data_IF_979950269491
#
_entry.id   IF_979950269491
#
_cell.length_a   1.000
_cell.length_b   1.000
_cell.length_c   1.000
_cell.angle_alpha   90.00
_cell.angle_beta   90.00
_cell.angle_gamma   90.00
#
_symmetry.space_group_name_H-M   'P 1'
#
loop_
_entity.id
_entity.type
_entity.pdbx_description
1 polymer ?
#
# COMPACT_ATOMS: atom_id res chain seq x y z
N UNK A 1 -4.31 -13.33 -24.69
CA UNK A 1 -5.10 -12.53 -23.93
C UNK A 1 -4.04 -11.34 -23.48
N UNK A 2 -4.38 -9.76 -23.77
CA UNK A 2 -3.92 -8.45 -23.45
C UNK A 2 -3.49 -8.47 -22.43
N UNK A 3 -2.14 -8.37 -21.64
CA UNK A 3 -1.84 -8.13 -20.52
C UNK A 3 -1.93 -7.35 -19.44
N UNK A 4 -2.48 -7.23 -18.87
CA UNK A 4 -3.23 -6.14 -17.59
C UNK A 4 -1.80 -5.50 -16.96
N UNK A 5 -2.46 -4.34 -17.15
CA UNK A 5 -0.99 -3.71 -17.32
C UNK A 5 -1.12 -2.09 -15.76
N UNK A 6 -0.21 -2.02 -14.89
CA UNK A 6 -0.35 -1.03 -13.93
C UNK A 6 -0.27 0.26 -14.66
N UNK A 7 -1.45 0.97 -14.66
CA UNK A 7 -1.96 2.33 -14.88
C UNK A 7 -1.68 3.66 -13.37
N UNK A 8 -2.43 3.04 -12.41
CA UNK A 8 -1.56 4.20 -10.90
C UNK A 8 -1.99 3.64 -10.17
N UNK A 9 -1.07 3.74 -8.88
CA UNK A 9 -0.69 3.49 -7.70
C UNK A 9 -1.34 4.62 -6.64
N UNK A 10 -2.25 4.26 -5.38
CA UNK A 10 -3.00 5.37 -4.73
C UNK A 10 -2.49 4.66 -3.41
N UNK A 11 -2.32 5.39 -2.09
CA UNK A 11 -1.61 5.15 -0.77
C UNK A 11 -2.39 5.87 0.03
N UNK A 12 -3.99 5.24 0.75
CA UNK A 12 -4.48 5.52 1.99
C UNK A 12 -4.60 5.60 3.54
N UNK A 13 -3.42 6.32 3.84
CA UNK A 13 -3.23 5.58 5.79
C UNK A 13 -4.76 6.06 6.38
N UNK A 14 -5.00 5.23 7.18
CA UNK A 14 -5.90 4.71 7.64
C UNK A 14 -5.65 4.58 9.22
N UNK A 15 -6.92 4.72 10.07
CA UNK A 15 -6.16 4.82 11.94
C UNK A 15 -7.55 3.87 12.18
N UNK A 16 -7.70 2.98 12.83
CA UNK A 16 -8.33 2.23 13.71
C UNK A 16 -8.16 2.49 14.95
N UNK A 17 -9.00 2.62 15.76
CA UNK A 17 -9.17 2.21 17.28
C UNK A 17 -9.00 1.31 17.83
N UNK A 18 -8.38 0.97 18.49
CA UNK A 18 -8.23 0.11 19.82
C UNK A 18 -9.33 0.04 21.12
N UNK A 19 -9.71 -0.93 21.16
CA UNK A 19 -10.85 -0.85 22.18
C UNK A 19 -10.47 -1.33 23.39
N UNK A 20 -8.97 -1.70 23.52
CA UNK A 20 -8.39 -1.63 24.88
C UNK A 20 -6.58 -1.69 25.08
N UNK A 21 -6.13 -1.10 25.93
CA UNK A 21 -4.82 -0.83 25.61
C UNK A 21 -3.87 -2.13 25.40
N UNK A 22 -3.21 -2.20 24.98
CA UNK A 22 -2.21 -3.06 24.06
C UNK A 22 -0.92 -2.97 24.73
N UNK A 23 -0.29 -3.51 25.47
CA UNK A 23 0.73 -3.76 26.47
C UNK A 23 2.39 -4.46 25.81
N UNK A 24 3.59 -4.13 25.34
CA UNK A 24 4.16 -4.72 25.24
C UNK A 24 5.70 -4.06 25.65
N UNK A 25 6.83 -5.02 25.36
CA UNK A 25 8.11 -4.02 25.91
C UNK A 25 8.41 -3.17 25.94
N UNK A 26 7.91 -1.95 25.11
CA UNK A 26 8.18 -0.62 24.63
C UNK A 26 6.94 0.33 24.95
N UNK A 27 5.99 -0.20 26.18
CA UNK A 27 5.16 0.27 26.42
C UNK A 27 4.00 -0.21 25.91
N UNK A 28 2.85 0.86 25.56
CA UNK A 28 1.69 0.50 25.39
C UNK A 28 1.21 1.52 23.90
N UNK A 29 0.39 0.69 23.35
CA UNK A 29 -0.09 0.81 21.94
C UNK A 29 -0.73 2.59 22.59
N UNK A 30 -0.50 3.77 21.74
CA UNK A 30 -1.48 4.64 21.26
C UNK A 30 -3.23 4.76 21.12
N UNK A 31 -3.77 4.02 21.48
CA UNK A 31 -5.16 3.92 21.42
C UNK A 31 -5.99 3.23 20.09
N UNK A 32 -4.98 3.00 18.96
CA UNK A 32 -5.15 2.87 17.61
C UNK A 32 -3.94 2.36 16.40
N UNK A 33 -4.26 1.52 15.32
CA UNK A 33 -3.09 1.37 14.63
C UNK A 33 -3.46 2.33 13.48
N UNK A 34 -2.18 2.53 13.00
CA UNK A 34 -2.52 3.24 11.28
C UNK A 34 -1.86 2.25 10.75
N UNK A 35 -2.47 2.03 9.84
CA UNK A 35 -2.36 1.45 8.18
C UNK A 35 -2.28 1.95 6.94
N UNK A 36 -1.26 1.54 6.17
CA UNK A 36 -1.92 2.21 4.70
C UNK A 36 -2.00 1.15 3.72
N UNK A 37 -3.57 1.82 3.15
CA UNK A 37 -4.46 0.66 2.25
C UNK A 37 -3.38 1.04 0.99
N UNK A 38 -2.79 0.23 -0.10
CA UNK A 38 -2.45 0.45 -1.32
C UNK A 38 -3.51 -0.25 -2.72
N UNK A 39 -3.94 0.71 -3.40
CA UNK A 39 -4.47 0.51 -4.64
C UNK A 39 -3.85 0.44 -5.62
N UNK A 40 -4.08 -0.51 -6.74
CA UNK A 40 -3.53 -0.75 -7.97
C UNK A 40 -4.10 -0.56 -8.89
N UNK A 41 -4.00 0.13 -9.91
CA UNK A 41 -5.23 0.51 -10.77
C UNK A 41 -4.36 0.28 -11.92
N UNK A 42 -5.69 -0.96 -13.03
CA UNK A 42 -4.93 -1.24 -13.87
C UNK A 42 -5.10 -0.64 -15.29
N UNK A 43 -4.47 -0.82 -16.52
CA UNK A 43 -5.31 -0.06 -18.01
C UNK A 43 -6.16 -1.01 -17.47
N UNK A 44 -6.56 -2.19 -17.76
CA UNK A 44 -8.00 -2.79 -18.29
C UNK A 44 -9.20 -2.43 -17.05
N UNK A 45 -8.86 -1.51 -15.98
CA UNK A 45 -9.45 -0.94 -15.06
C UNK A 45 -10.80 -2.03 -13.92
N UNK A 46 -9.23 -3.12 -13.89
CA UNK A 46 -8.92 -3.70 -12.18
C UNK A 46 -8.29 -2.89 -11.06
N UNK A 47 -8.85 -3.12 -10.11
CA UNK A 47 -8.15 -2.29 -8.84
C UNK A 47 -7.48 -3.68 -7.67
N UNK A 48 -7.07 -4.11 -8.02
CA UNK A 48 -6.03 -4.89 -6.66
C UNK A 48 -5.60 -3.65 -5.31
N UNK A 49 -6.09 -4.71 -4.10
CA UNK A 49 -5.79 -3.79 -2.70
C UNK A 49 -4.67 -5.00 -2.18
N UNK A 50 -3.31 -4.15 -1.50
CA UNK A 50 -2.38 -4.19 -0.37
C UNK A 50 -2.69 -3.32 0.44
N UNK A 51 -1.91 -4.07 2.17
CA UNK A 51 -1.64 -3.41 2.60
C UNK A 51 -0.59 -3.30 3.39
N UNK A 52 0.42 -2.35 3.99
CA UNK A 52 1.30 -2.12 5.05
C UNK A 52 1.13 -1.56 5.98
N UNK A 53 2.33 -1.92 6.89
CA UNK A 53 2.68 -0.90 8.16
C UNK A 53 2.65 0.52 8.22
N UNK A 54 2.17 0.92 9.45
CA UNK A 54 2.05 2.40 9.53
C UNK A 54 3.29 3.27 9.35
N UNK A 55 2.88 4.06 8.52
CA UNK A 55 4.34 5.47 8.69
C UNK A 55 3.40 6.69 8.38
N UNK A 56 2.04 6.98 7.93
CA UNK A 56 1.59 7.78 8.18
C UNK A 56 1.93 8.58 6.67
N UNK A 57 1.80 10.13 6.45
CA UNK A 57 2.50 10.57 5.32
C UNK A 57 3.29 10.16 4.35
N UNK A 58 4.94 9.84 5.06
CA UNK A 58 6.11 9.22 4.60
C UNK A 58 6.02 8.06 3.74
N UNK A 59 4.40 7.19 4.52
CA UNK A 59 4.90 5.44 4.02
C UNK A 59 3.58 5.52 2.55
N UNK A 60 2.71 7.08 2.42
CA UNK A 60 2.20 7.07 1.68
C UNK A 60 2.69 7.76 0.12
N UNK A 61 4.35 8.88 0.44
CA UNK A 61 4.77 9.58 0.04
C UNK A 61 5.68 8.31 -1.06
N UNK A 62 6.03 7.59 -0.33
CA UNK A 62 6.89 6.53 -0.84
C UNK A 62 6.05 5.62 -1.85
N UNK A 63 5.55 5.03 -1.55
CA UNK A 63 4.12 4.05 -2.38
C UNK A 63 3.71 5.09 -3.31
N UNK A 64 3.32 6.03 -3.39
CA UNK A 64 3.04 6.66 -4.49
C UNK A 64 4.02 7.55 -5.57
N UNK A 65 5.37 7.48 -5.18
CA UNK A 65 6.58 7.54 -5.62
C UNK A 65 7.35 6.41 -6.19
N UNK A 66 6.55 4.94 -6.26
CA UNK A 66 7.05 4.23 -7.04
C UNK A 66 6.12 4.16 -8.50
N UNK A 67 5.04 4.82 -8.58
CA UNK A 67 5.02 4.95 -9.68
C UNK A 67 5.47 5.16 -11.41
N UNK A 68 6.81 5.96 -10.97
CA UNK A 68 7.68 6.16 -12.02
C UNK A 68 8.15 4.80 -12.50
N UNK A 69 8.37 3.91 -11.62
CA UNK A 69 8.82 2.69 -11.86
C UNK A 69 8.05 1.53 -12.07
N UNK A 70 6.92 1.71 -11.54
CA UNK A 70 5.70 1.00 -11.43
C UNK A 70 4.78 0.62 -12.92
N UNK A 71 4.83 1.78 -13.61
CA UNK A 71 3.77 2.35 -14.37
C UNK A 71 4.19 1.69 -16.11
N UNK A 72 3.20 0.71 -15.90
CA UNK A 72 3.04 -0.23 -17.51
C UNK A 72 3.62 -2.16 -17.18
N UNK A 73 4.31 -1.76 -16.32
CA UNK A 73 4.29 -3.29 -16.03
C UNK A 73 3.09 -4.65 -15.94
N UNK A 74 3.37 -5.27 -16.11
CA UNK A 74 2.46 -6.64 -16.42
C UNK A 74 1.77 -7.23 -14.63
N UNK A 75 1.24 -7.17 -14.41
CA UNK A 75 1.01 -7.11 -13.02
C UNK A 75 1.11 -8.71 -12.49
N UNK A 76 1.15 -9.66 -13.37
CA UNK A 76 1.92 -10.62 -13.50
C UNK A 76 3.29 -11.63 -13.75
N UNK A 77 4.22 -10.62 -13.90
CA UNK A 77 5.58 -10.64 -14.12
C UNK A 77 6.21 -9.88 -13.14
N UNK A 78 6.16 -10.23 -11.60
CA UNK A 78 6.64 -9.81 -10.51
C UNK A 78 8.14 -9.25 -10.33
N UNK A 79 9.12 -10.44 -10.95
CA UNK A 79 10.83 -10.40 -10.86
C UNK A 79 11.17 -9.40 -12.06
N UNK A 80 10.35 -8.94 -12.80
CA UNK A 80 10.37 -7.87 -13.50
C UNK A 80 10.24 -6.06 -12.60
N UNK A 81 9.74 -6.38 -11.72
CA UNK A 81 9.54 -5.02 -10.98
C UNK A 81 10.48 -5.09 -9.39
N UNK A 82 11.31 -6.21 -9.24
CA UNK A 82 12.15 -6.51 -8.60
C UNK A 82 13.30 -5.61 -8.05
N UNK A 83 13.84 -4.47 -8.41
CA UNK A 83 14.82 -3.66 -8.83
C UNK A 83 14.26 -2.15 -9.18
#
# INVERSE_FOLDING_TARGET
MKPSRIAAIRATPVTVPLEAPLLHSNGAHWGRFVRTLVEVETDDGFVGLGELGGGGESASAAVEGLIDYLKGHDVFRLEAMRF
#
